data_IF_926907220157
#
_entry.id   IF_926907220157
#
_cell.length_a   1.000
_cell.length_b   1.000
_cell.length_c   1.000
_cell.angle_alpha   90.00
_cell.angle_beta   90.00
_cell.angle_gamma   90.00
#
_symmetry.space_group_name_H-M   'P 1'
#
loop_
_entity.id
_entity.type
_entity.pdbx_description
1 polymer ?
#
# COMPACT_ATOMS: atom_id res chain seq x y z
N UNK A 1 27.94 -52.66 30.54
CA UNK A 1 27.22 -51.60 31.72
C UNK A 1 27.78 -50.33 31.39
N UNK A 2 27.04 -49.34 30.80
CA UNK A 2 26.86 -48.08 30.52
C UNK A 2 28.23 -47.40 29.96
N UNK A 3 27.82 -46.78 28.83
CA UNK A 3 27.39 -45.10 28.54
C UNK A 3 28.28 -44.06 28.52
N UNK A 4 27.70 -43.17 27.58
CA UNK A 4 28.25 -41.71 27.45
C UNK A 4 29.37 -41.18 26.53
N UNK A 5 28.76 -41.21 25.71
CA UNK A 5 28.06 -39.86 24.92
C UNK A 5 28.48 -38.07 25.12
N UNK A 6 29.43 -37.80 24.26
CA UNK A 6 29.98 -36.54 23.67
C UNK A 6 30.09 -35.85 22.63
N UNK A 7 28.97 -35.65 21.41
CA UNK A 7 28.27 -34.51 21.17
C UNK A 7 29.77 -33.81 20.31
N UNK A 8 28.99 -33.96 18.81
CA UNK A 8 29.76 -33.26 18.02
C UNK A 8 29.30 -31.66 18.10
N UNK A 9 30.71 -30.95 18.01
CA UNK A 9 30.36 -29.77 17.74
C UNK A 9 29.18 -29.49 16.06
N UNK A 10 28.04 -29.50 16.35
CA UNK A 10 27.81 -28.51 14.88
C UNK A 10 27.84 -27.39 15.34
N UNK A 11 28.26 -26.87 14.77
CA UNK A 11 27.99 -24.86 14.97
C UNK A 11 27.41 -25.01 13.53
N UNK A 12 26.19 -24.83 13.95
CA UNK A 12 25.23 -24.42 12.74
C UNK A 12 25.72 -22.69 12.39
N UNK A 13 26.52 -22.88 11.63
CA UNK A 13 26.58 -21.39 10.71
C UNK A 13 25.19 -21.18 9.75
N UNK A 14 24.40 -20.69 10.75
CA UNK A 14 23.13 -19.47 10.14
C UNK A 14 23.89 -18.57 9.40
N UNK A 15 24.24 -18.84 8.51
CA UNK A 15 24.27 -17.77 7.36
C UNK A 15 23.03 -16.62 7.54
N UNK A 16 23.56 -15.11 8.35
CA UNK A 16 22.76 -14.30 7.84
C UNK A 16 22.81 -13.61 6.47
N UNK A 17 21.11 -14.23 6.60
CA UNK A 17 21.02 -13.24 4.92
C UNK A 17 21.29 -12.22 5.23
N UNK A 18 21.79 -11.43 4.06
CA UNK A 18 21.97 -9.16 4.06
C UNK A 18 20.35 -9.56 4.27
N UNK A 19 19.93 -8.99 4.92
CA UNK A 19 18.51 -7.80 4.39
C UNK A 19 19.27 -6.93 3.48
N UNK A 20 17.66 -6.92 2.07
CA UNK A 20 18.30 -5.86 1.61
C UNK A 20 17.76 -4.75 1.93
N UNK A 21 18.20 -4.03 1.12
CA UNK A 21 17.93 -2.16 1.60
C UNK A 21 16.77 -2.14 1.40
N UNK A 22 15.15 -2.14 2.54
CA UNK A 22 14.22 -1.56 2.54
C UNK A 22 14.08 0.09 1.78
N UNK A 23 13.61 0.09 1.64
CA UNK A 23 13.15 2.22 1.00
C UNK A 23 12.20 2.44 2.02
N UNK A 24 12.68 3.76 2.73
CA UNK A 24 12.03 4.48 3.86
C UNK A 24 10.28 4.29 3.57
N UNK A 25 9.86 4.42 2.27
CA UNK A 25 8.32 4.43 2.12
C UNK A 25 7.91 3.35 2.88
N UNK A 26 8.53 1.97 2.69
CA UNK A 26 8.14 1.15 2.93
C UNK A 26 7.94 0.81 3.88
N UNK A 27 8.44 0.96 5.08
CA UNK A 27 8.43 0.88 6.19
C UNK A 27 6.92 2.16 6.80
N UNK A 28 6.41 2.92 6.53
CA UNK A 28 5.10 3.72 6.35
C UNK A 28 3.86 2.28 6.15
N UNK A 29 3.37 2.13 7.29
CA UNK A 29 2.27 1.25 7.51
C UNK A 29 0.87 1.53 6.41
N UNK A 30 0.88 2.60 6.19
CA UNK A 30 -0.08 3.85 5.44
C UNK A 30 0.37 2.79 3.61
N UNK A 31 1.13 2.77 3.33
CA UNK A 31 2.02 2.89 1.79
C UNK A 31 2.14 1.06 2.05
N UNK A 32 2.25 0.55 2.84
CA UNK A 32 1.75 -1.22 3.03
C UNK A 32 0.41 -1.75 2.89
N UNK A 33 -0.34 -0.77 3.26
CA UNK A 33 -1.38 -1.25 3.09
C UNK A 33 -2.20 -0.99 2.31
N UNK A 34 -2.07 0.30 1.47
CA UNK A 34 -2.30 0.65 -0.02
C UNK A 34 -1.85 -0.84 -0.90
N UNK A 35 -0.32 -0.74 -0.63
CA UNK A 35 0.40 -1.49 -1.49
C UNK A 35 -0.39 -2.81 -1.42
N UNK A 36 -0.79 -3.66 -0.82
CA UNK A 36 -1.97 -5.11 -0.42
C UNK A 36 -2.70 -4.81 -0.98
N UNK A 37 -3.77 -3.74 -0.94
CA UNK A 37 -5.24 -3.54 -1.11
C UNK A 37 -4.92 -3.12 -2.84
N UNK A 38 -3.90 -2.50 -3.40
CA UNK A 38 -3.48 -2.70 -4.97
C UNK A 38 -3.23 -4.09 -5.18
N UNK A 39 -2.90 -4.78 -4.65
CA UNK A 39 -2.20 -6.07 -5.06
C UNK A 39 -3.37 -6.92 -5.34
N UNK A 40 -4.09 -6.67 -4.26
CA UNK A 40 -5.61 -7.09 -4.32
C UNK A 40 -6.53 -6.94 -5.85
N UNK A 41 -6.57 -5.51 -5.63
CA UNK A 41 -7.33 -4.94 -7.03
C UNK A 41 -6.75 -5.59 -8.41
N UNK A 42 -5.29 -5.71 -8.78
CA UNK A 42 -4.44 -5.96 -9.74
C UNK A 42 -4.97 -7.68 -9.87
N UNK A 43 -5.16 -8.37 -8.87
CA UNK A 43 -5.14 -9.91 -9.09
C UNK A 43 -6.60 -10.18 -9.46
N UNK A 44 -8.06 -9.35 -8.81
CA UNK A 44 -9.27 -9.00 -9.54
C UNK A 44 -9.56 -8.70 -10.89
N UNK A 45 -8.43 -7.81 -11.37
CA UNK A 45 -8.69 -7.14 -12.48
C UNK A 45 -8.10 -7.94 -13.60
N UNK A 46 -7.51 -9.06 -13.01
CA UNK A 46 -7.23 -10.05 -14.02
C UNK A 46 -8.23 -10.84 -14.27
N UNK A 47 -9.40 -11.17 -13.30
CA UNK A 47 -10.21 -11.78 -13.75
C UNK A 47 -11.77 -11.57 -14.44
N UNK A 48 -11.91 -10.30 -15.09
CA UNK A 48 -12.26 -9.32 -15.49
C UNK A 48 -12.59 -10.22 -16.95
N UNK A 49 -13.74 -9.41 -17.60
CA UNK A 49 -14.15 -9.78 -18.99
C UNK A 49 -13.15 -9.09 -19.93
N UNK A 50 -12.51 -9.75 -20.87
CA UNK A 50 -11.66 -9.04 -21.49
C UNK A 50 -12.12 -7.43 -22.52
N UNK A 51 -14.02 -7.11 -22.59
CA UNK A 51 -14.82 -5.96 -22.63
C UNK A 51 -14.08 -5.17 -21.99
N UNK A 52 -13.77 -5.10 -20.59
CA UNK A 52 -13.60 -4.39 -19.69
C UNK A 52 -12.20 -3.90 -19.54
N UNK A 53 -11.09 -4.27 -20.38
CA UNK A 53 -9.54 -4.00 -20.06
C UNK A 53 -9.33 -2.53 -20.63
N UNK A 54 -9.98 -2.22 -21.47
CA UNK A 54 -9.85 -0.21 -21.81
C UNK A 54 -10.96 -0.39 -21.12
N UNK A 55 -11.54 0.18 -20.11
CA UNK A 55 -12.84 0.32 -19.61
C UNK A 55 -12.10 0.48 -18.32
N UNK A 56 -13.67 -0.13 -17.13
CA UNK A 56 -13.12 -0.14 -15.93
C UNK A 56 -11.74 -0.87 -15.12
N UNK A 57 -11.21 -1.85 -15.93
CA UNK A 57 -10.02 -2.33 -15.36
C UNK A 57 -8.77 -1.46 -15.74
N UNK A 58 -8.70 -0.71 -16.25
CA UNK A 58 -7.52 0.29 -16.87
C UNK A 58 -7.20 1.53 -16.00
N UNK A 59 -8.20 1.85 -15.27
CA UNK A 59 -8.66 2.79 -14.62
C UNK A 59 -8.63 2.78 -13.12
N UNK A 60 -9.34 1.37 -12.56
CA UNK A 60 -9.27 1.00 -11.10
C UNK A 60 -7.87 0.24 -10.93
N UNK A 61 -6.41 -0.17 -11.98
CA UNK A 61 -5.39 -0.23 -11.74
C UNK A 61 -4.40 0.82 -11.42
N UNK A 62 -4.97 1.54 -12.25
CA UNK A 62 -3.91 2.93 -12.45
C UNK A 62 -4.32 3.82 -11.42
N UNK A 63 -5.56 3.56 -10.87
CA UNK A 63 -5.67 4.61 -9.90
C UNK A 63 -5.44 3.60 -8.68
N UNK A 64 -5.13 2.81 -8.07
CA UNK A 64 -4.57 1.81 -7.26
C UNK A 64 -3.38 2.24 -7.17
N UNK A 65 -2.53 1.65 -8.55
CA UNK A 65 -0.95 2.15 -7.97
C UNK A 65 -0.64 3.46 -8.11
N UNK A 66 -0.89 4.60 -8.18
CA UNK A 66 -1.46 5.68 -7.98
C UNK A 66 -1.30 6.08 -6.70
N UNK A 67 -2.27 5.55 -5.88
CA UNK A 67 -1.81 5.60 -4.24
C UNK A 67 -0.45 5.54 -3.89
N UNK A 68 -0.04 4.55 -4.11
CA UNK A 68 1.06 4.20 -3.66
C UNK A 68 2.60 4.82 -4.41
N UNK A 69 2.69 5.44 -5.29
CA UNK A 69 3.07 5.92 -6.23
C UNK A 69 3.63 7.38 -5.64
N UNK A 70 2.39 7.96 -5.36
CA UNK A 70 2.54 9.43 -4.77
C UNK A 70 2.52 9.42 -3.56
N UNK A 71 2.35 8.49 -2.33
CA UNK A 71 2.85 8.05 -0.97
C UNK A 71 4.28 8.11 -1.30
N UNK A 72 4.97 7.02 -1.79
CA UNK A 72 6.45 6.94 -1.83
C UNK A 72 6.93 8.16 -2.33
N UNK A 73 6.27 9.27 -3.98
CA UNK A 73 7.44 10.55 -4.24
C UNK A 73 6.83 11.45 -2.98
N UNK A 74 6.03 11.63 -2.92
CA UNK A 74 5.73 12.45 -0.98
C UNK A 74 6.43 11.75 0.13
N UNK A 75 6.95 10.83 0.14
CA UNK A 75 7.77 10.38 1.49
C UNK A 75 8.86 10.80 0.80
N UNK A 76 9.76 10.44 -0.41
CA UNK A 76 11.02 10.64 -0.62
C UNK A 76 11.55 12.18 -0.75
N UNK A 77 10.38 13.24 -1.66
CA UNK A 77 10.84 14.47 -1.38
C UNK A 77 11.41 15.19 0.03
N UNK A 78 12.27 16.03 0.10
CA UNK A 78 12.66 16.99 1.06
C UNK A 78 12.12 17.61 1.42
N UNK A 79 11.34 17.98 0.68
CA UNK A 79 10.43 19.49 0.86
C UNK A 79 9.02 19.60 1.89
N UNK A 80 9.09 20.02 3.07
CA UNK A 80 7.65 19.95 3.32
C UNK A 80 6.07 20.28 2.61
N UNK A 81 6.03 20.79 1.73
CA UNK A 81 5.22 21.14 0.93
C UNK A 81 5.14 20.41 0.15
N UNK A 82 5.97 19.73 -1.01
CA UNK A 82 5.93 18.61 -1.71
C UNK A 82 5.49 17.44 -1.07
N UNK A 83 6.17 17.33 0.01
CA UNK A 83 5.19 15.73 0.85
C UNK A 83 3.83 16.40 1.22
N UNK A 84 3.42 17.08 1.54
CA UNK A 84 2.01 17.20 1.43
C UNK A 84 1.30 17.19 0.19
N UNK A 85 1.64 17.97 -0.74
CA UNK A 85 1.23 17.70 -2.08
C UNK A 85 1.49 16.44 -2.19
N UNK A 86 2.42 15.36 -2.22
CA UNK A 86 2.10 13.97 -2.47
C UNK A 86 1.33 13.28 -1.95
N UNK A 87 1.23 13.54 -0.96
CA UNK A 87 0.14 12.87 0.20
C UNK A 87 -1.48 13.26 -0.47
N UNK A 88 -1.59 14.67 -0.20
CA UNK A 88 -2.71 15.16 -1.21
C UNK A 88 -3.58 14.52 -2.52
N UNK A 89 -2.11 14.37 -3.28
CA UNK A 89 -2.83 13.54 -5.12
C UNK A 89 -2.89 11.83 -3.84
N UNK A 90 -2.08 11.25 -2.98
CA UNK A 90 -2.17 10.00 -3.19
C UNK A 90 -4.10 9.84 -2.39
N UNK A 91 -4.09 10.56 -1.75
CA UNK A 91 -5.72 10.96 -1.10
C UNK A 91 -6.61 10.86 -2.05
N UNK A 92 -6.58 11.41 -2.83
CA UNK A 92 -7.95 12.11 -4.00
C UNK A 92 -7.55 10.97 -4.78
N UNK A 93 -6.58 9.82 -5.50
CA UNK A 93 -6.51 8.78 -5.63
C UNK A 93 -7.26 7.48 -5.68
N UNK A 94 -6.93 7.15 -4.31
CA UNK A 94 -7.77 6.79 -3.04
C UNK A 94 -9.32 6.84 -3.22
N UNK A 95 -9.96 8.11 -3.39
CA UNK A 95 -11.44 8.68 -3.53
C UNK A 95 -11.31 8.17 -5.03
N UNK A 96 -10.72 8.58 -6.14
CA UNK A 96 -11.12 7.57 -7.22
C UNK A 96 -11.03 6.44 -7.09
N UNK A 97 -10.33 4.96 -6.97
CA UNK A 97 -10.21 3.90 -6.54
C UNK A 97 -11.53 3.71 -6.08
N UNK A 98 -12.06 4.15 -4.67
CA UNK A 98 -13.33 4.14 -4.31
C UNK A 98 -14.58 4.12 -5.05
N UNK A 99 -14.46 5.03 -6.12
CA UNK A 99 -15.39 5.40 -6.91
C UNK A 99 -15.58 4.22 -8.20
N UNK A 100 -14.48 4.03 -8.43
CA UNK A 100 -14.44 2.40 -9.59
C UNK A 100 -15.01 1.49 -8.76
N UNK A 101 -14.60 0.62 -7.65
CA UNK A 101 -15.24 0.10 -6.42
C UNK A 101 -15.99 -0.27 -6.67
N UNK A 102 -17.08 0.92 -6.39
CA UNK A 102 -18.74 1.16 -6.65
C UNK A 102 -19.17 0.91 -8.30
N UNK A 103 -18.37 1.49 -8.98
CA UNK A 103 -18.73 1.08 -10.77
C UNK A 103 -18.58 -0.63 -10.45
N UNK A 104 -17.62 -0.87 -10.31
CA UNK A 104 -17.44 -2.56 -10.63
C UNK A 104 -18.59 -3.43 -9.74
N UNK A 105 -19.15 -2.76 -8.52
CA UNK A 105 -20.42 -3.78 -8.09
C UNK A 105 -21.41 -3.27 -8.26
N UNK A 106 -21.42 -2.43 -8.75
CA UNK A 106 -23.18 -1.89 -9.93
C UNK A 106 -22.85 -2.51 -10.94
N UNK A 107 -22.10 -2.72 -11.68
CA UNK A 107 -22.20 -3.65 -12.42
C UNK A 107 -21.98 -5.43 -12.12
N UNK A 108 -22.11 -5.56 -10.92
CA UNK A 108 -21.96 -7.12 -10.44
C UNK A 108 -20.80 -7.88 -10.99
N UNK A 109 -20.10 -7.14 -11.36
CA UNK A 109 -18.19 -7.76 -11.33
C UNK A 109 -17.48 -8.33 -9.98
N UNK A 110 -17.87 -6.95 -9.47
CA UNK A 110 -17.63 -7.15 -7.61
C UNK A 110 -18.60 -7.41 -6.81
N UNK A 111 -18.53 -8.19 -5.86
CA UNK A 111 -19.53 -8.74 -4.82
C UNK A 111 -19.77 -7.11 -3.72
N UNK A 112 -20.87 -6.88 -3.49
CA UNK A 112 -20.81 -6.06 -2.12
C UNK A 112 -20.24 -6.37 -1.16
N UNK A 113 -20.39 -7.41 -0.40
CA UNK A 113 -18.90 -7.74 0.73
C UNK A 113 -17.75 -7.89 0.54
N UNK A 114 -17.30 -7.67 -0.35
CA UNK A 114 -15.48 -7.53 -1.02
C UNK A 114 -15.63 -5.71 -1.35
N UNK A 115 -16.39 -4.94 -1.93
CA UNK A 115 -16.95 -4.37 -3.00
C UNK A 115 -16.71 -2.69 -1.35
N UNK A 116 -17.46 -3.81 -0.34
CA UNK A 116 -17.48 -2.80 1.16
C UNK A 116 -16.16 -2.86 1.33
N UNK A 117 -15.91 -4.43 1.77
CA UNK A 117 -13.98 -4.25 2.70
C UNK A 117 -13.07 -3.87 1.93
N UNK A 118 -12.92 -2.88 0.72
CA UNK A 118 -11.95 -2.65 0.00
C UNK A 118 -12.31 -1.15 0.29
N UNK A 119 -13.27 -0.26 0.14
CA UNK A 119 -13.58 0.55 0.32
C UNK A 119 -13.29 1.35 1.79
N UNK A 120 -13.55 0.51 2.68
CA UNK A 120 -13.20 0.78 4.14
C UNK A 120 -11.74 0.60 4.48
N UNK A 121 -10.95 -0.45 3.40
CA UNK A 121 -9.40 -0.14 3.90
C UNK A 121 -8.85 1.24 2.70
N UNK A 122 -9.57 1.73 1.83
CA UNK A 122 -9.29 2.93 1.19
C UNK A 122 -9.46 3.88 2.57
N UNK A 123 -10.99 3.86 3.08
CA UNK A 123 -11.39 5.08 4.40
C UNK A 123 -10.14 4.56 5.83
N UNK A 124 -9.27 3.66 5.79
CA UNK A 124 -8.14 3.75 6.61
C UNK A 124 -7.11 4.15 5.77
N UNK A 125 -6.49 4.34 4.92
CA UNK A 125 -5.47 4.72 3.98
C UNK A 125 -5.68 5.99 3.95
N UNK A 126 -6.86 6.62 3.90
CA UNK A 126 -7.07 8.12 4.02
C UNK A 126 -6.73 8.67 5.18
N UNK A 127 -7.37 7.74 6.20
CA UNK A 127 -7.44 8.41 7.73
C UNK A 127 -5.44 8.67 7.93
N UNK A 128 -4.44 7.43 7.69
CA UNK A 128 -3.48 7.57 7.67
C UNK A 128 -3.26 8.18 7.24
N UNK A 129 -2.91 8.68 5.87
CA UNK A 129 -3.01 9.47 4.92
C UNK A 129 -2.89 11.54 5.70
N UNK A 130 -4.19 11.09 5.79
CA UNK A 130 -4.38 12.07 7.11
C UNK A 130 -3.42 13.02 8.50
N UNK A 131 -2.90 11.63 9.03
CA UNK A 131 -2.58 11.32 9.90
C UNK A 131 -1.08 11.83 9.90
N UNK A 132 -0.69 11.63 8.74
CA UNK A 132 1.07 11.83 8.43
C UNK A 132 0.86 13.02 7.66
N UNK A 133 0.20 13.58 7.27
CA UNK A 133 0.35 14.78 6.71
C UNK A 133 -0.16 16.12 7.81
N UNK A 134 -1.03 15.91 8.78
CA UNK A 134 -0.70 16.26 10.22
C UNK A 134 0.63 16.51 10.94
N UNK A 135 1.62 15.51 10.58
CA UNK A 135 2.17 15.21 11.26
C UNK A 135 3.74 16.31 11.16
N UNK A 136 3.34 16.03 9.82
CA UNK A 136 4.19 16.71 8.62
C UNK A 136 4.48 18.48 8.54
N UNK A 137 2.81 18.89 8.63
CA UNK A 137 2.68 20.29 8.79
C UNK A 137 3.02 20.70 10.62
N UNK A 138 3.18 19.99 11.34
CA UNK A 138 3.63 20.14 12.82
C UNK A 138 4.90 20.24 12.88
N UNK A 139 5.57 19.47 11.94
CA UNK A 139 7.10 19.59 11.94
C UNK A 139 7.63 20.82 11.18
N UNK A 140 6.91 21.31 9.74
CA UNK A 140 7.10 22.34 9.69
C UNK A 140 7.04 23.61 10.39
N UNK A 141 6.09 23.55 11.03
CA UNK A 141 5.62 24.22 12.57
C UNK A 141 6.70 25.23 13.53
N UNK A 142 7.11 23.69 13.90
CA UNK A 142 8.56 23.98 14.75
C UNK A 142 9.89 24.26 14.06
N UNK A 143 9.69 23.83 13.05
CA UNK A 143 11.44 24.28 12.48
C UNK A 143 11.29 25.65 11.61
N UNK A 144 10.36 26.38 12.22
CA UNK A 144 9.73 28.28 11.99
C UNK A 144 10.31 28.93 12.83
#
# INVERSE_FOLDING_TARGET
MQDIRGSGYQGSDKAKQEEKPVAGFEKLWVWQKAHQLMQEIHKFCITLPREEKFRIQDQIERSSSSVCDNIAEGYTTYYYNDKIKGFNIARKEAGETQNHIRKLSGKKYLGPKESQMWVECYEEIIRGINGYMRYVREKKGVER
#
